data_IF_305482366816
#
_entry.id   IF_305482366816
#
_cell.length_a   1.000
_cell.length_b   1.000
_cell.length_c   1.000
_cell.angle_alpha   90.00
_cell.angle_beta   90.00
_cell.angle_gamma   90.00
#
_symmetry.space_group_name_H-M   'P 1'
#
loop_
_entity.id
_entity.type
_entity.pdbx_description
1 polymer ?
#
# COMPACT_ATOMS: atom_id res chain seq x y z
N UNK A 1 -34.97 -18.87 -40.11
CA UNK A 1 -33.92 -18.33 -38.96
C UNK A 1 -33.48 -18.38 -37.74
N UNK A 2 -32.43 -18.93 -37.86
CA UNK A 2 -31.93 -19.03 -36.46
C UNK A 2 -31.78 -17.53 -35.88
N UNK A 3 -31.84 -17.17 -34.33
CA UNK A 3 -31.30 -16.17 -33.76
C UNK A 3 -30.35 -15.98 -33.52
N UNK A 4 -29.24 -14.89 -33.83
CA UNK A 4 -28.05 -14.70 -33.71
C UNK A 4 -27.70 -14.45 -32.45
N UNK A 5 -27.05 -15.41 -31.55
CA UNK A 5 -26.43 -15.24 -30.52
C UNK A 5 -25.86 -13.52 -30.26
N UNK A 6 -26.22 -12.80 -29.56
CA UNK A 6 -25.92 -11.33 -29.45
C UNK A 6 -25.15 -11.67 -28.67
N UNK A 7 -23.44 -11.86 -28.83
CA UNK A 7 -22.65 -11.60 -28.05
C UNK A 7 -23.02 -10.16 -26.76
N UNK A 8 -22.67 -10.97 -25.75
CA UNK A 8 -22.55 -9.43 -24.87
C UNK A 8 -21.02 -8.66 -24.99
N UNK A 9 -20.89 -7.73 -26.01
CA UNK A 9 -20.17 -6.88 -26.08
C UNK A 9 -20.06 -5.92 -25.32
N UNK A 10 -19.02 -5.94 -24.05
CA UNK A 10 -18.73 -4.86 -23.21
C UNK A 10 -18.00 -5.90 -22.28
N UNK A 11 -17.35 -5.94 -22.36
CA UNK A 11 -16.56 -6.14 -21.02
C UNK A 11 -16.10 -4.88 -20.07
N UNK A 12 -17.02 -4.60 -19.18
CA UNK A 12 -16.81 -3.59 -18.30
C UNK A 12 -15.42 -3.29 -18.22
N UNK A 13 -14.55 -1.66 -18.17
CA UNK A 13 -13.56 -1.38 -18.65
C UNK A 13 -13.11 -1.55 -16.71
N UNK A 14 -13.58 -1.74 -15.72
CA UNK A 14 -13.40 -2.06 -14.49
C UNK A 14 -12.52 -3.61 -14.45
N UNK A 15 -12.27 -4.44 -14.82
CA UNK A 15 -11.49 -5.67 -15.22
C UNK A 15 -10.55 -5.56 -16.15
N UNK A 16 -9.22 -6.45 -15.78
CA UNK A 16 -8.07 -6.67 -16.82
C UNK A 16 -8.04 -7.71 -17.44
N UNK A 17 -8.44 -8.67 -16.05
CA UNK A 17 -9.10 -10.10 -17.09
C UNK A 17 -10.49 -10.20 -15.90
N UNK A 18 -11.47 -10.36 -16.89
CA UNK A 18 -12.37 -10.82 -16.03
C UNK A 18 -12.80 -12.26 -15.39
N UNK A 19 -12.12 -13.12 -16.44
CA UNK A 19 -12.33 -14.30 -16.15
C UNK A 19 -11.64 -14.47 -14.99
N UNK A 20 -10.17 -14.53 -14.64
CA UNK A 20 -9.57 -14.72 -13.58
C UNK A 20 -10.80 -14.20 -12.02
N UNK A 21 -10.90 -12.37 -12.39
CA UNK A 21 -10.91 -11.91 -11.60
C UNK A 21 -12.66 -12.33 -10.74
N UNK A 22 -13.22 -12.81 -11.22
CA UNK A 22 -14.64 -13.58 -11.22
C UNK A 22 -14.32 -15.43 -10.94
N UNK A 23 -13.40 -16.09 -10.68
CA UNK A 23 -13.64 -17.66 -10.88
C UNK A 23 -13.85 -18.12 -9.28
N UNK A 24 -14.61 -18.89 -9.47
CA UNK A 24 -14.85 -18.96 -8.12
C UNK A 24 -13.64 -19.45 -7.21
N UNK A 25 -14.01 -19.85 -5.58
CA UNK A 25 -12.42 -20.11 -4.96
C UNK A 25 -11.96 -21.52 -5.06
N UNK A 26 -12.51 -22.49 -5.47
CA UNK A 26 -11.54 -23.85 -5.99
C UNK A 26 -10.97 -23.91 -6.88
N UNK A 27 -11.22 -23.39 -8.29
CA UNK A 27 -10.57 -22.76 -9.47
C UNK A 27 -9.90 -21.61 -9.18
N UNK A 28 -9.94 -20.74 -8.43
CA UNK A 28 -8.43 -19.97 -7.86
C UNK A 28 -7.40 -20.58 -7.05
N UNK A 29 -8.04 -21.37 -6.29
CA UNK A 29 -7.19 -22.19 -5.30
C UNK A 29 -6.16 -23.25 -6.49
N UNK A 30 -6.76 -23.75 -7.62
CA UNK A 30 -6.10 -24.43 -8.47
C UNK A 30 -4.93 -23.52 -9.23
N UNK A 31 -5.20 -22.89 -9.37
CA UNK A 31 -4.89 -21.72 -10.59
C UNK A 31 -3.45 -20.89 -9.46
N UNK A 32 -3.69 -21.00 -8.60
CA UNK A 32 -2.81 -20.52 -7.29
C UNK A 32 -1.54 -21.56 -7.33
N UNK A 33 -2.48 -22.85 -6.70
CA UNK A 33 -1.14 -23.83 -6.10
C UNK A 33 -0.58 -24.26 -7.80
N UNK A 34 -0.98 -24.10 -9.04
CA UNK A 34 -0.16 -24.53 -9.92
C UNK A 34 0.97 -23.31 -10.84
N UNK A 35 0.48 -21.87 -10.29
CA UNK A 35 1.44 -20.83 -10.56
C UNK A 35 2.76 -20.92 -9.55
N UNK A 36 2.40 -21.83 -8.04
CA UNK A 36 3.14 -21.71 -7.11
C UNK A 36 4.41 -22.68 -7.38
N UNK A 37 3.44 -23.85 -8.05
CA UNK A 37 4.54 -25.17 -8.10
C UNK A 37 5.47 -24.73 -9.45
N UNK A 38 4.89 -23.96 -9.94
CA UNK A 38 5.93 -23.69 -11.48
C UNK A 38 7.31 -22.68 -11.07
N UNK A 39 6.51 -21.75 -9.72
CA UNK A 39 7.92 -21.27 -9.29
C UNK A 39 8.68 -21.46 -8.31
N UNK A 40 8.40 -22.74 -7.52
CA UNK A 40 8.84 -23.64 -6.79
C UNK A 40 9.86 -24.93 -7.57
N UNK A 41 9.64 -25.20 -9.02
CA UNK A 41 10.59 -25.99 -9.82
C UNK A 41 11.55 -25.03 -9.69
N UNK A 42 11.59 -23.74 -10.09
CA UNK A 42 13.05 -23.19 -10.65
C UNK A 42 13.32 -22.54 -9.74
N UNK A 43 12.85 -21.92 -8.34
CA UNK A 43 13.58 -21.95 -6.96
C UNK A 43 14.08 -22.27 -6.68
N UNK A 44 13.65 -24.29 -6.12
CA UNK A 44 14.70 -25.22 -5.80
C UNK A 44 15.85 -25.26 -6.58
N UNK A 45 15.70 -25.26 -7.91
CA UNK A 45 16.58 -25.74 -8.62
C UNK A 45 17.80 -24.64 -8.19
N UNK A 46 17.87 -23.50 -8.12
CA UNK A 46 18.87 -22.92 -8.56
C UNK A 46 18.87 -21.50 -6.94
N UNK A 47 17.63 -21.10 -6.56
CA UNK A 47 17.62 -19.99 -5.57
C UNK A 47 18.47 -20.14 -4.25
N UNK A 48 19.26 -20.19 -3.34
CA UNK A 48 20.06 -20.77 -2.43
C UNK A 48 19.04 -20.19 -1.00
N UNK A 49 18.39 -19.09 -1.48
CA UNK A 49 18.17 -18.88 0.03
C UNK A 49 17.00 -19.97 0.55
N UNK A 50 15.99 -19.47 -0.53
CA UNK A 50 14.76 -20.45 -0.53
C UNK A 50 14.76 -22.00 -0.64
N UNK A 51 16.05 -22.31 -1.42
CA UNK A 51 16.46 -23.80 -1.70
C UNK A 51 16.66 -24.69 -0.58
N UNK A 52 17.75 -23.50 0.59
CA UNK A 52 17.59 -24.29 2.20
C UNK A 52 16.42 -23.95 2.33
N UNK A 53 15.90 -23.05 2.82
CA UNK A 53 14.88 -22.96 3.87
C UNK A 53 14.04 -23.89 3.41
N UNK A 54 13.40 -24.22 1.91
CA UNK A 54 12.31 -25.01 2.12
C UNK A 54 12.65 -26.15 1.93
N UNK A 55 14.13 -26.80 1.76
CA UNK A 55 14.68 -28.10 1.85
C UNK A 55 15.01 -28.59 3.61
N UNK A 56 14.84 -27.59 4.31
CA UNK A 56 15.08 -27.98 5.92
C UNK A 56 13.15 -28.01 6.19
N UNK A 57 12.80 -27.53 5.65
CA UNK A 57 11.19 -27.50 5.61
C UNK A 57 10.58 -28.80 5.44
N UNK A 58 11.24 -29.73 4.52
CA UNK A 58 11.10 -30.99 4.14
C UNK A 58 10.74 -31.37 2.37
N UNK A 59 10.28 -29.52 2.26
CA UNK A 59 10.25 -29.50 0.80
C UNK A 59 11.58 -30.18 -0.57
N UNK A 60 11.25 -31.11 -1.20
CA UNK A 60 12.37 -31.46 -2.10
C UNK A 60 11.79 -30.77 -3.66
N UNK A 61 10.82 -31.39 -3.80
CA UNK A 61 10.05 -31.15 -5.03
C UNK A 61 9.01 -29.92 -4.69
N UNK A 62 8.74 -29.79 -6.07
CA UNK A 62 7.78 -28.74 -6.25
C UNK A 62 6.06 -29.49 -5.97
N UNK A 63 6.19 -30.70 -6.34
CA UNK A 63 4.67 -31.85 -5.94
C UNK A 63 4.70 -31.82 -4.77
N UNK A 64 5.61 -31.76 -3.97
CA UNK A 64 5.46 -32.01 -2.43
C UNK A 64 4.17 -31.33 -1.82
N UNK A 65 3.98 -30.32 -2.93
CA UNK A 65 3.27 -29.00 -2.09
C UNK A 65 1.77 -29.38 -3.22
N UNK A 66 0.95 -30.29 -2.68
CA UNK A 66 -0.20 -30.99 -3.16
C UNK A 66 -1.02 -30.15 -3.38
N UNK A 67 -1.64 -29.17 -2.11
CA UNK A 67 -2.79 -28.06 -2.06
C UNK A 67 -1.88 -26.96 -1.13
N UNK A 68 -3.18 -25.84 -1.51
CA UNK A 68 -2.61 -24.74 -0.48
C UNK A 68 -2.58 -24.75 0.76
N UNK A 69 -3.00 -25.58 1.01
CA UNK A 69 -3.07 -25.99 2.70
C UNK A 69 -1.56 -26.56 3.25
N UNK A 70 -0.92 -26.92 2.38
CA UNK A 70 0.46 -27.51 2.49
C UNK A 70 1.56 -26.51 2.51
N UNK A 71 1.06 -25.31 2.09
CA UNK A 71 1.83 -24.14 2.05
C UNK A 71 1.98 -23.61 3.64
N UNK A 72 0.69 -23.61 4.45
CA UNK A 72 0.67 -23.34 5.60
C UNK A 72 1.87 -23.89 6.60
N UNK A 73 2.55 -25.12 6.14
CA UNK A 73 3.74 -25.86 6.93
C UNK A 73 4.85 -24.82 6.70
N UNK A 74 5.17 -24.49 5.65
CA UNK A 74 6.10 -23.87 5.19
C UNK A 74 6.78 -22.58 6.38
N UNK A 75 7.71 -22.40 6.53
CA UNK A 75 8.21 -21.07 7.26
C UNK A 75 7.49 -20.28 7.00
N UNK A 76 7.14 -19.12 7.57
CA UNK A 76 7.23 -17.68 7.40
C UNK A 76 8.87 -16.96 6.89
N UNK A 77 8.60 -15.81 6.01
CA UNK A 77 9.79 -15.20 5.52
C UNK A 77 9.83 -14.11 6.44
N UNK A 78 10.81 -13.07 7.19
CA UNK A 78 10.65 -12.34 7.21
C UNK A 78 12.10 -11.20 6.50
N UNK A 79 11.29 -9.27 7.12
CA UNK A 79 12.38 -8.67 6.31
C UNK A 79 13.39 -8.79 6.94
N UNK A 80 13.50 -8.68 7.73
CA UNK A 80 15.15 -9.40 8.89
C UNK A 80 15.74 -10.90 8.30
N UNK A 81 15.67 -11.24 7.62
CA UNK A 81 15.91 -12.55 7.16
C UNK A 81 16.31 -12.28 6.08
N UNK A 82 15.78 -11.65 5.27
CA UNK A 82 15.99 -11.08 3.71
C UNK A 82 17.60 -9.87 3.85
N UNK A 83 17.45 -9.00 5.30
CA UNK A 83 18.38 -8.20 5.26
C UNK A 83 19.55 -8.88 5.87
N UNK A 84 19.55 -9.73 6.68
CA UNK A 84 20.88 -10.63 7.30
C UNK A 84 21.37 -11.65 6.16
N UNK A 85 20.78 -12.04 5.22
CA UNK A 85 21.24 -12.44 4.13
C UNK A 85 21.76 -11.69 2.88
N UNK A 86 21.30 -10.56 2.66
CA UNK A 86 22.36 -9.42 2.23
C UNK A 86 23.07 -9.04 2.54
N UNK A 87 23.50 -8.72 4.34
CA UNK A 87 24.47 -8.34 4.88
C UNK A 87 25.58 -9.56 4.61
N UNK A 88 25.49 -10.68 4.67
CA UNK A 88 26.23 -11.89 4.89
C UNK A 88 26.67 -12.48 3.64
N UNK A 89 25.79 -12.39 2.18
CA UNK A 89 26.11 -12.02 0.98
C UNK A 89 25.96 -10.85 -0.21
N UNK A 90 27.06 -10.17 0.63
CA UNK A 90 26.95 -8.72 -0.65
C UNK A 90 27.18 -8.14 -1.87
N UNK A 91 26.48 -7.60 -2.29
CA UNK A 91 25.31 -6.81 -2.40
C UNK A 91 24.33 -7.05 -2.54
N UNK A 92 23.54 -8.30 -2.79
CA UNK A 92 22.45 -8.75 -3.07
C UNK A 92 21.73 -9.67 -2.15
N UNK A 93 22.66 -10.73 -1.78
CA UNK A 93 21.92 -11.64 -0.78
C UNK A 93 22.06 -13.02 -1.70
N UNK A 94 21.62 -13.74 -1.39
CA UNK A 94 21.53 -15.30 -1.98
C UNK A 94 19.94 -15.71 -2.72
N UNK A 95 19.19 -14.89 -2.26
CA UNK A 95 17.74 -14.77 -3.06
C UNK A 95 17.69 -14.46 -4.40
N UNK A 96 18.16 -15.01 -5.02
CA UNK A 96 18.43 -14.82 -6.45
C UNK A 96 18.18 -16.48 -7.06
N UNK A 97 16.85 -16.64 -7.85
CA UNK A 97 16.77 -17.66 -9.05
C UNK A 97 17.58 -17.59 -10.27
N UNK A 98 18.00 -16.69 -10.67
CA UNK A 98 18.76 -16.82 -12.13
C UNK A 98 20.38 -16.08 -11.40
N UNK A 99 20.65 -16.60 -12.85
CA UNK A 99 22.35 -15.46 -13.09
C UNK A 99 21.70 -14.01 -12.85
N UNK A 100 23.11 -13.32 -12.39
CA UNK A 100 23.12 -11.82 -11.90
C UNK A 100 22.65 -11.09 -13.23
N UNK A 101 23.41 -11.58 -14.70
CA UNK A 101 23.21 -10.64 -15.78
C UNK A 101 21.74 -10.78 -16.07
N UNK A 102 20.67 -11.72 -15.88
CA UNK A 102 19.44 -11.79 -15.93
C UNK A 102 18.33 -10.49 -15.38
N UNK A 103 19.10 -9.70 -14.03
CA UNK A 103 18.49 -8.81 -13.52
C UNK A 103 18.43 -7.50 -14.16
N UNK A 104 17.78 -6.86 -14.37
CA UNK A 104 17.84 -5.58 -15.24
C UNK A 104 17.51 -4.62 -14.11
N UNK A 105 16.76 -4.48 -13.16
CA UNK A 105 16.23 -3.44 -12.37
C UNK A 105 16.15 -3.80 -11.23
N UNK A 106 16.92 -2.62 -10.18
CA UNK A 106 17.46 -2.98 -8.69
C UNK A 106 16.25 -1.17 -8.18
N UNK A 107 15.82 -1.92 -7.23
CA UNK A 107 15.16 -1.08 -6.29
C UNK A 107 15.32 -1.12 -4.66
N UNK A 108 15.44 -0.32 -3.92
CA UNK A 108 15.55 -0.76 -2.09
C UNK A 108 14.68 -0.25 -1.56
N UNK A 109 14.72 -0.51 -0.96
CA UNK A 109 13.57 0.29 0.38
C UNK A 109 14.18 1.62 1.25
N UNK A 110 13.40 2.38 2.05
CA UNK A 110 13.56 3.88 2.33
C UNK A 110 14.48 3.39 3.68
N UNK A 111 15.12 2.32 4.01
CA UNK A 111 16.44 1.90 4.89
C UNK A 111 16.29 3.22 6.52
N UNK A 112 14.49 3.14 7.16
CA UNK A 112 14.24 3.84 7.75
C UNK A 112 14.94 3.43 9.59
N UNK A 113 15.44 2.47 9.36
CA UNK A 113 15.68 1.63 10.49
C UNK A 113 17.43 0.87 10.76
N UNK A 114 18.00 1.74 9.10
CA UNK A 114 19.21 0.57 8.67
C UNK A 114 19.37 0.73 7.67
N UNK A 115 20.43 -0.44 7.22
CA UNK A 115 20.71 -0.42 5.39
C UNK A 115 19.55 -0.76 4.61
N UNK A 116 19.00 -0.38 3.49
CA UNK A 116 18.38 -0.78 2.64
C UNK A 116 17.94 -2.34 2.21
N UNK A 117 16.82 -2.87 2.03
CA UNK A 117 16.58 -3.98 1.50
C UNK A 117 17.03 -3.83 0.14
N UNK A 118 17.66 -4.35 -0.79
CA UNK A 118 17.82 -4.34 -2.14
C UNK A 118 16.96 -5.19 -2.70
N UNK A 119 16.31 -4.89 -3.77
CA UNK A 119 15.46 -5.85 -4.64
C UNK A 119 15.70 -5.70 -6.05
N UNK A 120 15.76 -7.21 -6.32
CA UNK A 120 16.07 -7.15 -7.80
C UNK A 120 15.19 -7.56 -8.94
N UNK A 121 14.88 -7.01 -10.13
CA UNK A 121 14.23 -7.73 -11.15
C UNK A 121 14.70 -8.13 -12.35
N UNK A 122 14.06 -9.04 -12.49
CA UNK A 122 14.35 -9.41 -14.34
C UNK A 122 13.32 -8.71 -14.59
N UNK A 123 13.40 -8.68 -16.84
CA UNK A 123 12.47 -8.03 -17.47
C UNK A 123 10.63 -8.93 -17.03
N UNK A 124 11.17 -10.35 -16.87
CA UNK A 124 9.66 -11.12 -16.71
C UNK A 124 9.23 -10.41 -15.49
N UNK A 125 9.96 -10.63 -14.07
CA UNK A 125 9.19 -10.16 -13.05
C UNK A 125 8.79 -8.40 -13.37
N UNK A 126 9.38 -7.90 -14.22
CA UNK A 126 9.43 -6.41 -14.11
C UNK A 126 7.66 -6.13 -14.90
N UNK A 127 7.50 -6.95 -15.98
CA UNK A 127 6.33 -6.99 -16.52
C UNK A 127 5.33 -7.67 -16.01
N UNK A 128 5.41 -8.88 -15.11
CA UNK A 128 4.54 -9.23 -14.01
C UNK A 128 4.41 -8.49 -13.11
N UNK A 129 4.96 -7.10 -12.53
CA UNK A 129 4.69 -6.14 -11.58
C UNK A 129 3.93 -5.17 -12.43
N UNK A 130 4.29 -4.43 -13.61
CA UNK A 130 3.20 -4.10 -14.91
C UNK A 130 1.96 -4.45 -15.11
N UNK A 131 1.73 -5.60 -15.16
CA UNK A 131 0.31 -6.77 -14.81
C UNK A 131 -0.15 -6.14 -13.84
N UNK A 132 0.38 -6.45 -12.22
CA UNK A 132 -0.37 -5.92 -11.15
C UNK A 132 -1.17 -4.96 -11.55
N UNK A 133 -0.09 -3.56 -11.49
CA UNK A 133 -0.77 -2.15 -11.38
C UNK A 133 -1.83 -2.44 -12.91
N UNK A 134 -1.91 -2.64 -14.02
CA UNK A 134 -2.81 -2.97 -14.86
C UNK A 134 -4.26 -3.47 -14.33
N UNK A 135 -4.57 -3.88 -13.10
CA UNK A 135 -5.40 -4.57 -12.44
C UNK A 135 -5.85 -3.49 -11.72
N UNK A 136 -4.78 -2.61 -10.96
CA UNK A 136 -5.05 -1.36 -9.94
C UNK A 136 -5.29 -0.52 -10.55
N UNK A 137 -4.87 -0.51 -12.03
CA UNK A 137 -6.17 1.04 -12.85
C UNK A 137 -7.16 0.46 -13.51
N UNK A 138 -7.21 -0.90 -13.49
CA UNK A 138 -8.98 -1.31 -14.41
C UNK A 138 -10.19 -1.56 -13.40
N UNK A 139 -9.37 -1.78 -12.13
CA UNK A 139 -10.57 -1.58 -11.20
C UNK A 139 -11.01 -0.14 -10.74
N UNK A 140 -9.84 0.53 -10.46
CA UNK A 140 -10.18 1.86 -10.23
C UNK A 140 -10.93 2.69 -11.58
N UNK A 141 -10.90 2.25 -12.73
CA UNK A 141 -12.10 2.21 -13.79
C UNK A 141 -10.87 3.11 -14.79
N UNK A 142 -9.95 3.38 -14.57
CA UNK A 142 -8.58 3.76 -16.11
C UNK A 142 -8.57 3.22 -17.22
N UNK A 143 -9.04 3.75 -18.10
CA UNK A 143 -8.58 3.23 -19.70
C UNK A 143 -7.45 3.90 -20.03
N UNK A 144 -7.00 3.49 -21.63
CA UNK A 144 -6.14 3.66 -22.39
C UNK A 144 -6.79 5.27 -23.15
N UNK A 145 -7.99 5.89 -22.44
CA UNK A 145 -7.82 7.29 -23.10
C UNK A 145 -7.64 8.25 -21.87
N UNK A 146 -7.20 7.69 -20.73
CA UNK A 146 -6.54 8.44 -19.40
C UNK A 146 -5.52 8.96 -19.95
N UNK A 147 -4.91 10.24 -19.49
CA UNK A 147 -3.47 11.10 -18.99
C UNK A 147 -3.49 10.99 -17.59
N UNK A 148 -2.27 9.96 -16.92
CA UNK A 148 -1.92 9.61 -15.61
C UNK A 148 -0.62 10.49 -15.64
N UNK A 149 -0.70 11.27 -14.64
CA UNK A 149 -0.29 12.26 -14.04
C UNK A 149 1.14 11.29 -12.53
N UNK A 150 2.22 11.38 -12.57
CA UNK A 150 3.17 10.78 -11.81
C UNK A 150 4.02 11.56 -11.14
N UNK A 151 3.06 12.33 -9.99
CA UNK A 151 3.79 13.38 -9.04
C UNK A 151 4.99 12.02 -8.01
N UNK A 152 5.52 11.96 -8.86
CA UNK A 152 6.83 11.32 -8.09
C UNK A 152 7.96 11.58 -8.10
N UNK A 153 9.05 11.16 -7.44
CA UNK A 153 10.60 11.70 -7.54
C UNK A 153 11.67 10.62 -8.45
N UNK A 154 10.69 9.62 -8.80
CA UNK A 154 11.91 8.41 -9.76
C UNK A 154 12.83 8.25 -8.96
N UNK A 155 13.69 7.54 -7.85
CA UNK A 155 14.51 7.55 -7.31
C UNK A 155 14.49 5.50 -7.22
N UNK A 156 15.94 5.48 -6.30
CA UNK A 156 16.23 4.07 -6.24
C UNK A 156 15.06 2.93 -5.34
N UNK A 157 14.14 3.89 -5.14
CA UNK A 157 13.00 2.92 -4.58
C UNK A 157 11.89 3.11 -5.57
N UNK A 158 11.21 1.67 -5.33
CA UNK A 158 10.13 1.16 -6.15
C UNK A 158 9.13 2.73 -6.56
N UNK A 159 8.18 3.18 -5.67
CA UNK A 159 8.00 3.97 -5.94
C UNK A 159 6.55 3.34 -6.85
N UNK A 160 6.32 4.39 -7.54
CA UNK A 160 5.70 4.18 -9.14
C UNK A 160 5.93 3.61 -10.18
N UNK A 161 7.47 3.51 -10.13
CA UNK A 161 7.85 3.22 -11.20
C UNK A 161 7.30 1.93 -12.00
N UNK A 162 6.63 0.69 -10.92
CA UNK A 162 6.26 -0.23 -11.95
C UNK A 162 4.39 0.18 -12.13
N UNK A 163 3.88 1.58 -11.41
CA UNK A 163 2.94 1.86 -11.82
C UNK A 163 2.95 2.82 -13.39
N UNK A 164 4.10 3.46 -13.69
CA UNK A 164 4.41 4.07 -14.91
C UNK A 164 4.33 3.09 -15.61
N UNK A 165 5.28 1.62 -15.50
CA UNK A 165 4.90 0.41 -16.97
C UNK A 165 3.77 -0.20 -17.33
N UNK A 166 2.89 0.11 -16.12
CA UNK A 166 1.14 -0.42 -15.50
C UNK A 166 0.66 0.54 -17.01
N UNK A 167 0.50 1.15 -16.76
CA UNK A 167 -0.02 2.38 -17.60
C UNK A 167 0.10 1.96 -18.92
N UNK A 168 1.37 1.78 -19.87
CA UNK A 168 1.73 1.15 -21.02
C UNK A 168 0.73 0.08 -21.04
N UNK A 169 0.26 -0.73 -20.15
CA UNK A 169 -0.08 -1.81 -20.58
C UNK A 169 -1.53 -1.92 -20.76
N UNK A 170 -1.91 -0.94 -20.29
CA UNK A 170 -3.20 -0.46 -20.37
C UNK A 170 -3.69 0.61 -21.45
N UNK A 171 -2.35 0.95 -22.14
CA UNK A 171 -2.57 2.34 -23.40
C UNK A 171 -2.53 3.58 -23.04
N UNK A 172 -2.65 3.87 -21.67
CA UNK A 172 -2.97 5.39 -21.25
C UNK A 172 -2.11 6.11 -21.47
N UNK A 173 -1.75 6.84 -21.71
CA UNK A 173 -0.54 7.97 -21.54
C UNK A 173 -0.32 8.43 -19.96
N UNK A 174 1.28 8.24 -20.35
CA UNK A 174 1.98 7.98 -18.83
C UNK A 174 3.02 9.63 -18.87
N UNK A 175 2.30 10.48 -17.90
CA UNK A 175 3.14 11.94 -17.39
C UNK A 175 3.85 11.96 -16.41
N UNK A 176 5.86 11.90 -16.52
CA UNK A 176 6.29 11.66 -15.41
C UNK A 176 6.21 13.07 -15.08
N UNK A 177 5.80 13.39 -13.70
CA UNK A 177 6.68 14.33 -12.91
C UNK A 177 7.83 14.91 -12.14
N UNK A 178 8.62 13.81 -12.48
CA UNK A 178 9.73 13.66 -11.58
C UNK A 178 10.82 15.19 -11.96
N UNK A 179 11.68 15.17 -10.66
CA UNK A 179 12.09 16.81 -11.12
C UNK A 179 11.77 18.01 -10.92
N UNK A 180 10.04 18.33 -10.89
CA UNK A 180 9.21 19.25 -11.05
C UNK A 180 8.82 19.41 -9.30
N UNK A 181 8.91 20.95 -8.78
CA UNK A 181 8.34 21.17 -8.02
C UNK A 181 6.34 21.33 -7.42
N UNK A 182 5.75 21.27 -6.44
CA UNK A 182 4.94 21.43 -6.20
C UNK A 182 4.15 22.09 -7.04
N UNK A 183 4.39 23.43 -7.58
CA UNK A 183 3.72 24.62 -7.86
C UNK A 183 3.79 23.60 -10.18
N UNK A 184 5.04 23.44 -9.86
CA UNK A 184 4.98 23.21 -11.54
C UNK A 184 3.99 22.10 -11.74
N UNK A 185 3.92 20.91 -10.83
CA UNK A 185 3.24 20.18 -10.77
C UNK A 185 1.78 20.37 -11.26
N UNK A 186 1.01 21.39 -10.19
CA UNK A 186 -0.29 21.45 -10.53
C UNK A 186 -0.17 22.34 -11.49
N UNK A 187 0.40 23.54 -12.17
CA UNK A 187 0.99 23.73 -13.98
C UNK A 187 0.53 22.91 -14.60
N UNK A 188 1.32 21.19 -14.46
CA UNK A 188 1.70 20.31 -15.36
C UNK A 188 0.36 19.48 -15.47
N UNK A 189 -0.18 19.14 -14.16
CA UNK A 189 -1.57 18.34 -14.20
C UNK A 189 -3.15 19.42 -15.35
N UNK A 190 -2.85 20.77 -14.99
CA UNK A 190 -3.82 21.27 -15.37
C UNK A 190 -3.90 22.00 -16.57
N UNK A 191 -2.65 21.94 -17.48
CA UNK A 191 -2.00 22.33 -19.23
C UNK A 191 -2.34 20.96 -19.69
N UNK A 192 -1.60 20.10 -19.20
CA UNK A 192 -1.78 19.01 -19.56
C UNK A 192 -2.95 18.07 -19.94
N UNK A 193 -4.07 17.99 -19.66
CA UNK A 193 -5.62 17.68 -19.29
C UNK A 193 -5.66 16.66 -18.94
N UNK A 194 -4.89 16.27 -17.88
CA UNK A 194 -4.49 14.95 -16.87
C UNK A 194 -6.29 14.87 -16.58
N UNK A 195 -6.28 13.72 -16.65
CA UNK A 195 -7.47 12.72 -15.62
C UNK A 195 -7.18 11.72 -14.50
N UNK A 196 -5.78 11.42 -14.59
CA UNK A 196 -5.72 10.47 -13.32
C UNK A 196 -4.25 10.86 -12.55
N UNK A 197 -4.45 10.93 -11.08
CA UNK A 197 -3.07 11.33 -10.30
C UNK A 197 -2.67 10.32 -9.42
N UNK A 198 -1.72 9.56 -9.77
CA UNK A 198 -0.69 8.96 -8.66
C UNK A 198 0.29 9.86 -7.83
N UNK A 199 0.69 9.40 -6.23
CA UNK A 199 0.74 10.21 -5.73
C UNK A 199 0.78 9.46 -4.01
N UNK A 200 1.51 9.83 -3.24
CA UNK A 200 0.77 9.31 -1.65
C UNK A 200 -0.20 9.85 -1.46
N UNK A 201 -0.74 9.97 -0.58
CA UNK A 201 -2.23 10.81 0.11
C UNK A 201 -1.94 12.21 0.76
N UNK A 202 -0.40 11.88 1.83
CA UNK A 202 -0.26 13.26 2.02
C UNK A 202 -0.01 14.20 0.71
N UNK A 203 1.02 13.45 -0.11
CA UNK A 203 1.07 14.89 -1.23
C UNK A 203 -0.08 14.99 -2.14
N UNK A 204 -0.86 14.14 -1.91
CA UNK A 204 -1.97 14.76 -3.14
C UNK A 204 -3.00 16.04 -1.90
N UNK A 205 -2.75 16.22 -0.61
CA UNK A 205 -3.36 17.06 0.06
C UNK A 205 -2.22 18.25 -0.30
N UNK A 206 -0.83 17.81 0.07
CA UNK A 206 -0.08 19.12 -0.09
C UNK A 206 -0.06 19.79 -1.36
N UNK A 207 -0.42 19.33 -2.43
CA UNK A 207 -1.33 19.49 -3.96
C UNK A 207 -2.41 20.63 -4.07
N UNK A 208 -2.96 20.38 -3.20
CA UNK A 208 -4.49 20.80 -2.68
C UNK A 208 -3.75 22.03 -2.27
N UNK A 209 -3.15 22.46 -0.98
CA UNK A 209 -2.56 23.55 -0.64
C UNK A 209 -2.05 24.16 -1.29
N UNK A 210 -1.01 24.00 -1.93
CA UNK A 210 0.34 24.81 -2.77
C UNK A 210 -0.91 25.38 -4.13
N UNK A 211 -2.25 24.84 -4.60
CA UNK A 211 -2.92 25.22 -5.79
C UNK A 211 -4.00 26.12 -5.08
N UNK A 212 -4.45 26.07 -3.69
CA UNK A 212 -4.81 27.13 -3.09
C UNK A 212 -4.35 28.20 -2.87
N UNK A 213 -3.26 28.38 -2.33
CA UNK A 213 -1.99 29.11 -2.31
C UNK A 213 -1.56 30.32 -3.98
N UNK A 214 -1.66 29.28 -4.50
CA UNK A 214 -1.66 29.66 -6.31
C UNK A 214 -2.76 30.34 -6.86
N UNK A 215 -3.51 30.51 -6.22
CA UNK A 215 -5.08 30.91 -6.61
C UNK A 215 -5.68 29.79 -7.95
N UNK A 216 -5.01 28.12 -8.03
CA UNK A 216 -5.54 27.27 -8.81
C UNK A 216 -6.58 26.88 -8.23
N UNK A 217 -7.61 26.26 -9.13
CA UNK A 217 -8.92 25.06 -8.44
C UNK A 217 -8.43 23.83 -8.79
N UNK A 218 -7.93 23.00 -8.15
CA UNK A 218 -7.82 21.44 -8.91
C UNK A 218 -9.26 20.62 -8.69
N UNK A 219 -10.42 21.25 -7.83
CA UNK A 219 -11.70 20.74 -8.32
C UNK A 219 -12.52 20.94 -9.38
N UNK A 220 -12.27 21.45 -10.33
CA UNK A 220 -12.57 21.75 -12.01
C UNK A 220 -11.65 21.47 -12.52
N UNK A 221 -10.61 20.66 -12.66
CA UNK A 221 -9.92 20.35 -13.45
C UNK A 221 -10.04 19.04 -13.92
N UNK A 222 -10.01 18.29 -14.86
CA UNK A 222 -9.95 17.17 -15.60
C UNK A 222 -9.53 15.55 -14.91
N UNK A 223 -8.93 15.85 -13.53
CA UNK A 223 -8.54 15.17 -12.77
C UNK A 223 -10.05 14.33 -12.07
N UNK A 224 -10.07 13.05 -12.81
CA UNK A 224 -11.41 12.26 -12.37
C UNK A 224 -11.57 10.62 -10.95
N UNK A 225 -9.68 10.65 -11.37
CA UNK A 225 -9.29 9.77 -10.37
C UNK A 225 -7.95 10.14 -9.94
N UNK A 226 -7.87 9.89 -8.25
CA UNK A 226 -6.48 10.03 -7.90
C UNK A 226 -6.54 7.92 -6.94
N UNK A 227 -4.72 8.17 -7.30
CA UNK A 227 -4.41 6.31 -6.88
C UNK A 227 -3.93 6.85 -5.86
N UNK A 228 -3.28 6.38 -4.78
CA UNK A 228 -2.79 6.73 -3.93
C UNK A 228 -1.90 4.96 -3.26
N UNK A 229 -0.64 5.37 -2.43
CA UNK A 229 0.44 3.97 -2.01
C UNK A 229 1.27 4.80 -1.28
N UNK A 230 2.11 3.82 -0.62
CA UNK A 230 2.98 4.34 -0.04
C UNK A 230 3.07 4.56 1.42
N UNK A 231 1.39 4.47 2.37
CA UNK A 231 1.40 5.23 3.72
C UNK A 231 0.17 4.60 3.32
N UNK A 232 -0.51 4.95 4.49
CA UNK A 232 -2.00 5.03 4.95
C UNK A 232 -3.00 6.15 4.97
N UNK A 233 -3.84 5.80 4.43
CA UNK A 233 -4.68 7.81 3.92
C UNK A 233 -5.78 7.58 3.19
N UNK A 234 -5.39 7.11 1.82
CA UNK A 234 -6.48 6.49 1.12
C UNK A 234 -7.50 5.76 1.28
N UNK A 235 -7.57 4.78 2.49
CA UNK A 235 -8.58 3.75 3.04
C UNK A 235 -9.24 4.53 4.23
N UNK A 236 -8.43 5.71 4.79
CA UNK A 236 -8.56 6.59 6.05
C UNK A 236 -9.69 7.56 5.53
N UNK A 237 -11.30 7.24 6.19
CA UNK A 237 -12.24 8.14 5.58
C UNK A 237 -12.49 9.52 5.82
N UNK A 238 -11.61 10.07 6.79
CA UNK A 238 -11.49 11.39 6.87
C UNK A 238 -10.27 12.43 5.51
N UNK A 239 -9.31 11.32 5.90
CA UNK A 239 -8.26 11.88 4.60
C UNK A 239 -8.76 11.38 2.89
N UNK A 240 -9.62 10.51 2.90
CA UNK A 240 -10.43 10.39 1.21
C UNK A 240 -11.22 11.48 1.18
N UNK A 241 -11.98 11.43 2.13
CA UNK A 241 -13.10 12.39 1.83
C UNK A 241 -12.10 13.95 1.41
N UNK A 242 -11.19 14.20 2.06
CA UNK A 242 -10.55 15.54 2.21
C UNK A 242 -9.69 15.43 0.24
N UNK A 243 -9.12 14.76 0.56
CA UNK A 243 -8.80 14.25 -1.04
C UNK A 243 -9.73 14.22 -2.07
N UNK A 244 -10.72 13.85 -1.65
CA UNK A 244 -12.01 13.84 -2.80
C UNK A 244 -12.65 15.63 -2.90
N UNK A 245 -12.79 15.75 -2.10
CA UNK A 245 -13.02 17.31 -1.74
C UNK A 245 -12.53 18.35 -3.12
N UNK A 246 -10.97 18.08 -2.23
CA UNK A 246 -9.57 19.09 -2.70
C UNK A 246 -9.48 18.98 -4.30
N UNK A 247 -9.99 17.56 -4.80
CA UNK A 247 -9.65 17.13 -6.41
C UNK A 247 -11.08 17.79 -7.28
N UNK A 248 -12.08 17.01 -6.67
CA UNK A 248 -13.42 16.50 -7.21
C UNK A 248 -13.25 15.48 -8.02
N UNK A 249 -12.16 14.78 -7.24
CA UNK A 249 -12.28 13.37 -7.68
C UNK A 249 -12.35 12.15 -7.23
N UNK A 250 -12.46 10.83 -7.56
CA UNK A 250 -12.42 9.62 -6.49
C UNK A 250 -11.18 9.30 -6.54
N UNK A 251 -11.15 9.05 -5.07
CA UNK A 251 -9.72 8.82 -4.77
C UNK A 251 -9.85 7.05 -4.10
N UNK A 252 -8.90 6.23 -4.64
CA UNK A 252 -9.01 4.94 -4.57
C UNK A 252 -7.38 4.82 -3.81
N UNK A 253 -7.37 3.36 -3.04
CA UNK A 253 -6.34 3.46 -1.85
C UNK A 253 -5.64 2.17 -2.64
N UNK A 254 -4.15 1.50 -2.87
CA UNK A 254 -3.83 1.04 -3.39
C UNK A 254 -2.25 0.44 -2.34
N UNK A 255 -2.26 -1.20 -2.27
CA UNK A 255 -1.22 -1.55 -1.34
C UNK A 255 -0.15 -2.65 -2.29
N UNK A 256 1.29 -1.95 -1.56
CA UNK A 256 2.21 -2.81 -1.88
C UNK A 256 3.29 -2.78 -1.61
N UNK A 257 4.25 -3.43 -1.65
CA UNK A 257 5.81 -3.05 -0.97
C UNK A 257 6.71 -4.10 -2.47
N UNK A 258 7.79 -3.26 -1.79
CA UNK A 258 9.18 -3.03 -2.50
C UNK A 258 9.43 -4.69 -2.93
N UNK A 259 9.63 -5.36 -1.85
CA UNK A 259 9.99 -7.14 -1.17
C UNK A 259 8.85 -8.24 -2.04
N UNK A 260 7.42 -7.42 -2.10
CA UNK A 260 6.50 -8.26 -2.24
C UNK A 260 5.56 -7.95 -3.84
N UNK A 261 5.79 -6.90 -4.29
CA UNK A 261 4.19 -6.52 -5.07
C UNK A 261 3.65 -5.63 -5.28
N UNK A 262 2.52 -5.58 -6.19
CA UNK A 262 1.15 -4.88 -5.81
C UNK A 262 -0.04 -5.71 -5.87
N UNK A 263 0.01 -6.10 -4.39
CA UNK A 263 -0.92 -6.93 -3.98
C UNK A 263 -2.57 -6.60 -4.33
N UNK A 264 -2.55 -5.58 -3.53
CA UNK A 264 -4.17 -4.49 -2.94
C UNK A 264 -4.13 -3.72 -3.93
N UNK A 265 -5.38 -3.80 -3.91
CA UNK A 265 -6.19 -2.67 -4.76
C UNK A 265 -7.84 -2.20 -4.50
N UNK A 266 -8.30 -0.90 -4.36
CA UNK A 266 -9.41 -0.62 -4.00
C UNK A 266 -10.04 -0.60 -5.51
N UNK A 267 -11.49 -0.76 -5.54
CA UNK A 267 -12.04 -1.28 -7.06
C UNK A 267 -13.37 -0.02 -6.55
N UNK A 268 -14.61 0.00 -7.84
CA UNK A 268 -15.08 0.97 -7.64
C UNK A 268 -16.43 0.86 -7.07
N UNK A 269 -16.23 -0.11 -6.08
CA UNK A 269 -17.60 0.10 -4.67
C UNK A 269 -16.97 0.58 -3.86
N UNK A 270 -15.49 1.27 -3.63
CA UNK A 270 -15.15 1.30 -2.69
C UNK A 270 -14.92 0.97 -0.87
N UNK A 271 -15.10 0.02 -0.74
CA UNK A 271 -15.49 -0.59 0.19
C UNK A 271 -14.05 -1.80 0.31
N UNK A 272 -12.41 -1.61 0.50
CA UNK A 272 -11.48 -1.84 1.24
C UNK A 272 -11.26 -2.05 -0.24
N UNK A 273 -9.87 -2.94 0.23
CA UNK A 273 -8.87 -3.60 -1.11
C UNK A 273 -9.02 -4.89 -0.90
N UNK A 274 -9.21 -5.36 -2.28
CA UNK A 274 -9.06 -6.89 -3.15
C UNK A 274 -7.71 -7.14 -3.17
N UNK A 275 -7.26 -8.25 -2.73
CA UNK A 275 -6.03 -9.07 -3.17
C UNK A 275 -5.92 -9.74 -4.68
N UNK A 276 -4.86 -9.04 -5.14
CA UNK A 276 -5.26 -9.51 -6.58
C UNK A 276 -4.58 -11.40 -6.73
N UNK A 277 -5.72 -12.21 -6.38
CA UNK A 277 -5.46 -13.85 -5.73
C UNK A 277 -4.88 -14.57 -7.07
N UNK A 278 -5.07 -13.75 -8.25
CA UNK A 278 -4.80 -13.90 -9.65
C UNK A 278 -3.04 -13.97 -9.65
N UNK A 279 -2.17 -13.03 -8.51
CA UNK A 279 -1.10 -13.51 -9.32
C UNK A 279 -0.24 -13.35 -7.59
N UNK A 280 -0.90 -13.38 -6.28
CA UNK A 280 -0.82 -13.37 -4.98
C UNK A 280 -1.39 -14.77 -4.38
N UNK A 281 -1.34 -15.10 -3.34
CA UNK A 281 -1.54 -15.83 -2.09
C UNK A 281 -1.38 -15.27 -1.04
N UNK A 282 -2.56 -14.81 -0.08
CA UNK A 282 -2.25 -13.75 1.15
C UNK A 282 -2.88 -14.96 2.03
N UNK A 283 -2.92 -14.91 2.89
CA UNK A 283 -2.96 -15.30 4.60
C UNK A 283 -2.64 -14.28 5.81
N UNK A 284 -3.83 -14.58 6.19
CA UNK A 284 -4.17 -13.62 7.71
C UNK A 284 -4.00 -14.01 8.75
N UNK A 285 -2.83 -14.11 9.71
CA UNK A 285 -2.82 -14.97 11.05
C UNK A 285 -2.35 -14.22 11.98
N UNK A 286 -2.71 -14.96 13.04
CA UNK A 286 -2.82 -13.99 14.14
C UNK A 286 -1.21 -13.75 14.90
N UNK A 287 -0.30 -12.67 15.07
CA UNK A 287 1.12 -12.82 14.66
C UNK A 287 1.87 -13.25 15.92
N UNK A 288 1.15 -13.64 16.67
CA UNK A 288 1.57 -14.38 18.04
C UNK A 288 1.83 -15.67 18.02
N UNK A 289 0.45 -16.52 17.79
CA UNK A 289 0.93 -17.88 17.28
C UNK A 289 0.60 -18.37 15.71
N UNK A 290 0.90 -17.44 15.09
CA UNK A 290 1.03 -17.53 13.43
C UNK A 290 0.22 -18.91 12.64
N UNK A 291 -1.13 -18.69 13.37
CA UNK A 291 -2.65 -19.78 13.13
C UNK A 291 -3.63 -18.95 12.10
N UNK A 292 -4.13 -19.40 11.45
CA UNK A 292 -5.13 -18.16 10.86
C UNK A 292 -5.89 -17.94 11.49
N UNK A 293 -6.55 -16.36 10.87
CA UNK A 293 -7.41 -15.55 11.51
C UNK A 293 -8.28 -14.80 10.70
N UNK A 294 -9.47 -13.93 11.02
CA UNK A 294 -9.91 -12.90 10.30
C UNK A 294 -9.57 -11.65 10.47
N UNK A 295 -8.88 -11.41 11.41
CA UNK A 295 -8.29 -10.10 11.68
C UNK A 295 -6.59 -10.06 12.49
N UNK A 296 -5.74 -10.20 11.46
CA UNK A 296 -4.28 -10.00 11.89
C UNK A 296 -3.14 -9.46 10.91
N UNK A 297 -1.85 -10.04 10.92
CA UNK A 297 -0.90 -10.03 10.17
C UNK A 297 -0.84 -10.75 8.90
N UNK A 298 -1.06 -9.76 7.81
CA UNK A 298 -1.12 -10.06 6.01
C UNK A 298 0.55 -10.89 6.18
N UNK A 299 0.42 -11.85 5.24
CA UNK A 299 1.35 -13.01 4.82
C UNK A 299 1.45 -13.13 3.14
N UNK A 300 2.52 -13.07 2.73
CA UNK A 300 2.13 -12.82 0.88
C UNK A 300 2.97 -13.56 0.60
N UNK A 301 2.62 -14.43 -0.01
CA UNK A 301 3.38 -15.23 -1.76
C UNK A 301 2.94 -14.77 -2.63
N UNK A 302 4.48 -14.34 -3.46
CA UNK A 302 3.90 -13.67 -5.23
C UNK A 302 3.77 -15.06 -5.97
N UNK A 303 3.78 -15.25 -6.93
CA UNK A 303 3.54 -15.80 -7.78
C UNK A 303 4.09 -15.96 -9.00
N UNK A 304 4.60 -14.30 -9.49
CA UNK A 304 5.30 -13.96 -10.79
C UNK A 304 6.45 -13.29 -10.80
N UNK A 305 7.42 -13.32 -9.53
CA UNK A 305 8.04 -12.55 -9.25
C UNK A 305 9.07 -13.90 -8.98
N UNK A 306 9.95 -14.61 -10.11
CA UNK A 306 10.27 -15.84 -9.58
C UNK A 306 12.11 -16.03 -9.77
N UNK A 307 12.29 -14.74 -10.19
CA UNK A 307 13.43 -14.01 -9.85
C UNK A 307 14.08 -13.72 -8.67
N UNK A 308 13.26 -13.09 -7.92
CA UNK A 308 13.65 -12.79 -6.54
C UNK A 308 12.37 -13.14 -5.40
N UNK A 309 11.55 -14.13 -5.35
CA UNK A 309 10.39 -14.31 -4.63
C UNK A 309 10.14 -14.07 -3.55
N UNK A 310 9.25 -13.79 -2.63
CA UNK A 310 8.60 -13.79 -1.34
C UNK A 310 7.81 -15.11 -1.19
N UNK A 311 8.07 -15.67 -0.36
CA UNK A 311 6.98 -17.00 -0.05
C UNK A 311 6.94 -17.33 1.30
N UNK A 312 5.42 -16.69 1.86
CA UNK A 312 4.98 -17.17 3.13
C UNK A 312 5.69 -15.54 3.71
N UNK A 313 5.89 -14.48 2.83
CA UNK A 313 6.22 -13.39 3.79
C UNK A 313 5.46 -12.65 4.74
N UNK A 314 5.93 -11.97 6.09
CA UNK A 314 5.14 -11.65 6.58
C UNK A 314 5.39 -9.83 6.65
N UNK A 315 4.26 -9.53 6.26
CA UNK A 315 4.93 -8.10 5.79
C UNK A 315 4.78 -6.89 6.87
N UNK A 316 3.73 -7.41 7.87
CA UNK A 316 3.57 -6.35 9.19
C UNK A 316 2.80 -5.32 9.54
N UNK A 317 1.52 -5.93 8.15
CA UNK A 317 0.38 -5.00 7.88
C UNK A 317 -0.39 -5.94 8.28
N UNK A 318 -1.56 -4.75 9.05
CA UNK A 318 -2.55 -5.64 9.72
C UNK A 318 -3.86 -5.25 8.90
N UNK A 319 -4.51 -6.42 8.90
CA UNK A 319 -5.60 -6.23 7.78
C UNK A 319 -6.87 -7.40 8.74
N UNK A 320 -8.36 -6.85 7.99
CA UNK A 320 -9.10 -7.82 8.63
C UNK A 320 -10.57 -8.23 7.05
N UNK A 321 -10.21 -9.63 7.00
CA UNK A 321 -11.07 -10.35 6.07
C UNK A 321 -12.65 -9.60 5.87
N UNK A 322 -12.78 -9.29 5.00
CA UNK A 322 -14.27 -8.86 4.75
C UNK A 322 -15.41 -10.22 4.58
N UNK A 323 -16.30 -10.21 5.45
CA UNK A 323 -17.18 -11.05 5.55
C UNK A 323 -18.38 -11.41 4.26
N UNK A 324 -18.57 -9.98 3.36
CA UNK A 324 -19.61 -10.03 2.79
C UNK A 324 -18.81 -9.97 1.20
N UNK A 325 -19.60 -10.35 0.30
CA UNK A 325 -19.07 -10.05 -1.33
C UNK A 325 -19.21 -8.55 -1.57
N UNK A 326 -18.38 -8.23 -2.38
CA UNK A 326 -18.28 -6.94 -2.91
C UNK A 326 -19.05 -6.97 -4.27
N UNK A 327 -19.84 -5.63 -4.19
CA UNK A 327 -20.91 -5.28 -5.37
C UNK A 327 -19.98 -5.12 -6.36
N UNK A 328 -18.77 -5.34 -6.72
CA UNK A 328 -18.09 -4.42 -8.01
C UNK A 328 -17.92 -6.13 -8.65
N UNK A 329 -18.49 -7.63 -7.97
CA UNK A 329 -18.89 -8.47 -8.76
C UNK A 329 -17.24 -9.58 -8.30
N UNK A 330 -16.22 -8.96 -8.50
CA UNK A 330 -14.95 -9.83 -8.15
C UNK A 330 -15.04 -10.78 -6.63
N UNK A 331 -14.81 -11.91 -7.25
CA UNK A 331 -14.67 -13.10 -5.70
C UNK A 331 -13.09 -13.72 -5.24
N UNK A 332 -12.56 -12.39 -5.57
CA UNK A 332 -11.35 -12.17 -5.18
C UNK A 332 -11.24 -11.40 -3.49
N UNK A 333 -10.59 -12.25 -2.79
CA UNK A 333 -10.15 -11.81 -1.02
C UNK A 333 -10.18 -10.73 -0.98
N UNK A 334 -10.91 -10.05 -0.17
CA UNK A 334 -11.23 -8.34 0.39
C UNK A 334 -10.60 -8.11 1.85
N UNK A 335 -9.90 -6.80 2.16
CA UNK A 335 -9.74 -6.30 3.81
C UNK A 335 -10.76 -4.62 3.64
N UNK A 336 -11.48 -5.54 4.36
CA UNK A 336 -11.98 -4.42 4.67
C UNK A 336 -11.44 -3.00 5.69
N UNK A 337 -11.63 -1.45 5.40
CA UNK A 337 -10.75 -0.72 5.62
C UNK A 337 -9.50 -0.76 4.97
N UNK A 338 -8.82 -1.62 4.37
CA UNK A 338 -7.70 -2.12 3.67
C UNK A 338 -6.67 -2.42 4.69
N UNK A 339 -5.13 -1.47 4.85
CA UNK A 339 -4.26 -1.97 5.37
C UNK A 339 -4.78 -0.74 6.64
N UNK A 340 -5.31 -1.74 7.78
CA UNK A 340 -5.64 -0.87 9.14
C UNK A 340 -4.36 -0.94 10.08
N UNK A 341 -2.91 -0.90 9.67
CA UNK A 341 -2.14 -0.69 10.79
C UNK A 341 -0.91 -1.23 10.46
N UNK A 342 -0.10 -1.37 11.03
CA UNK A 342 1.26 -2.13 10.94
C UNK A 342 1.50 -2.96 12.69
N UNK A 343 1.69 -4.42 12.57
CA UNK A 343 1.83 -4.83 13.51
C UNK A 343 2.87 -3.93 14.65
N UNK A 344 4.09 -3.21 14.25
CA UNK A 344 5.59 -3.08 14.99
C UNK A 344 5.32 -1.38 14.93
N UNK A 345 4.17 -0.63 14.43
CA UNK A 345 4.03 0.49 14.91
C UNK A 345 2.62 0.84 15.76
N UNK A 346 2.40 -0.30 16.61
CA UNK A 346 1.03 -0.50 17.97
C UNK A 346 1.76 0.81 19.12
N UNK A 347 1.27 1.56 19.23
CA UNK A 347 1.59 2.49 20.24
C UNK A 347 0.49 2.01 21.07
N UNK A 348 1.79 1.74 22.12
CA UNK A 348 1.05 1.50 23.99
C UNK A 348 0.69 2.27 24.83
N UNK A 349 -0.28 3.26 25.11
CA UNK A 349 -0.23 4.26 25.64
C UNK A 349 -1.33 3.93 26.91
N UNK A 350 -1.08 3.75 28.28
CA UNK A 350 -1.66 3.14 29.52
C UNK A 350 -2.44 2.02 29.76
N UNK A 351 -1.86 0.96 28.57
CA UNK A 351 -2.15 -0.49 28.84
C UNK A 351 -3.33 -0.36 26.77
N UNK A 352 -3.35 0.82 26.42
CA UNK A 352 -4.10 0.67 25.48
C UNK A 352 -3.78 0.64 23.95
N UNK A 353 -3.73 -0.36 23.20
CA UNK A 353 -3.32 -0.30 21.69
C UNK A 353 -3.72 0.45 20.95
N UNK A 354 -2.89 1.38 20.57
CA UNK A 354 -3.55 2.36 19.47
C UNK A 354 -2.57 2.51 18.18
N UNK A 355 -3.22 2.23 16.82
CA UNK A 355 -2.48 2.56 15.68
C UNK A 355 -2.25 3.99 14.94
N UNK A 356 -1.51 4.63 15.17
CA UNK A 356 -0.94 5.93 14.08
C UNK A 356 -2.47 6.31 13.32
N UNK A 357 -2.63 5.56 12.67
CA UNK A 357 -3.70 5.82 11.41
C UNK A 357 -5.28 5.88 12.24
N UNK A 358 -5.40 5.21 13.68
CA UNK A 358 -6.58 5.87 14.15
C UNK A 358 -6.64 7.09 14.45
N UNK A 359 -5.73 7.74 15.20
CA UNK A 359 -5.68 8.97 15.80
C UNK A 359 -5.61 9.85 14.37
N UNK A 360 -4.69 9.62 13.12
CA UNK A 360 -5.14 10.38 12.22
C UNK A 360 -6.49 10.33 11.61
N UNK A 361 -7.06 9.26 11.54
CA UNK A 361 -8.63 9.63 11.08
C UNK A 361 -9.18 10.26 11.86
N UNK A 362 -8.82 10.20 13.20
CA UNK A 362 -10.05 11.23 14.05
C UNK A 362 -9.51 12.42 13.70
N UNK A 363 -8.29 13.05 13.82
CA UNK A 363 -8.26 14.37 13.10
C UNK A 363 -8.61 14.47 11.97
N UNK A 364 -8.18 13.95 10.95
CA UNK A 364 -8.75 14.40 9.59
C UNK A 364 -10.39 14.34 9.27
N UNK A 365 -10.99 13.52 10.13
CA UNK A 365 -12.54 14.04 10.01
C UNK A 365 -12.59 15.20 10.48
N UNK A 366 -11.88 16.10 11.01
CA UNK A 366 -12.44 17.48 11.54
C UNK A 366 -11.63 18.58 10.07
N UNK A 367 -12.50 18.93 9.61
CA UNK A 367 -11.89 19.44 8.20
C UNK A 367 -11.36 20.83 8.53
N UNK A 368 -11.12 21.62 9.80
CA UNK A 368 -10.60 22.54 9.95
C UNK A 368 -9.40 22.64 10.37
N UNK A 369 -8.91 21.24 10.89
CA UNK A 369 -7.46 21.05 11.18
C UNK A 369 -6.84 20.83 9.92
N UNK A 370 -5.81 21.90 9.70
CA UNK A 370 -4.92 21.73 8.43
C UNK A 370 -3.44 20.75 8.29
N UNK A 371 -3.00 20.62 9.20
CA UNK A 371 -1.51 19.58 9.46
C UNK A 371 -1.70 19.46 10.56
N UNK A 372 -0.69 18.12 11.34
CA UNK A 372 -1.06 17.51 12.89
C UNK A 372 0.42 17.35 12.71
N UNK A 373 0.72 17.39 14.09
CA UNK A 373 1.84 16.20 14.93
C UNK A 373 1.54 15.88 15.86
N UNK A 374 1.94 14.64 16.52
CA UNK A 374 1.58 13.90 17.65
C UNK A 374 2.67 13.55 18.26
N UNK A 375 2.88 13.75 19.65
CA UNK A 375 4.58 13.21 20.49
C UNK A 375 3.40 12.81 21.56
N UNK A 376 4.67 11.40 21.84
CA UNK A 376 4.28 10.81 22.49
C UNK A 376 5.60 11.01 24.05
N UNK A 377 5.23 11.12 25.01
CA UNK A 377 6.01 11.34 26.39
C UNK A 377 5.72 10.04 26.99
N UNK A 378 6.50 10.00 27.95
CA UNK A 378 6.69 9.60 29.81
C UNK A 378 6.45 10.72 30.33
N UNK A 379 5.77 11.19 31.49
CA UNK A 379 5.52 12.08 32.20
C UNK A 379 5.75 11.96 33.60
N UNK A 380 6.49 10.98 34.24
CA UNK A 380 6.25 10.51 35.96
C UNK A 380 5.94 9.13 35.60
N UNK A 381 5.06 8.71 36.06
CA UNK A 381 4.65 7.09 35.90
C UNK A 381 3.33 6.91 34.43
N UNK A 382 2.99 8.40 34.10
CA UNK A 382 2.38 7.84 33.09
C UNK A 382 2.82 8.41 31.95
N UNK A 383 2.13 7.79 30.41
CA UNK A 383 1.83 8.17 29.22
C UNK A 383 1.52 9.43 28.62
N UNK A 384 1.81 10.42 28.04
CA UNK A 384 1.05 11.27 28.00
C UNK A 384 0.96 11.78 25.92
N UNK A 385 0.20 11.96 25.45
CA UNK A 385 -0.13 12.09 24.28
C UNK A 385 -0.39 13.48 23.97
N UNK A 386 0.41 14.65 23.17
CA UNK A 386 0.67 15.48 22.80
C UNK A 386 0.30 15.76 21.23
N UNK A 387 -0.74 16.44 20.88
CA UNK A 387 -1.20 16.90 19.39
C UNK A 387 -1.35 17.97 18.93
N UNK A 388 -0.49 18.57 18.10
CA UNK A 388 -0.55 19.58 17.91
C UNK A 388 -1.36 19.70 16.25
N UNK A 389 -2.07 20.71 16.51
CA UNK A 389 -2.79 20.94 14.64
C UNK A 389 -2.88 22.41 14.30
N UNK A 390 -2.99 22.52 13.65
CA UNK A 390 -2.69 23.55 12.73
C UNK A 390 -4.80 23.82 12.30
N UNK A 391 -4.58 25.31 12.44
CA UNK A 391 -6.18 25.69 12.45
C UNK A 391 -6.47 27.31 11.71
N UNK A 392 -6.81 27.16 10.67
CA UNK A 392 -7.26 28.60 10.34
C UNK A 392 -8.88 29.07 11.46
N UNK A 393 -9.40 28.42 11.87
CA UNK A 393 -10.38 28.71 12.66
C UNK A 393 -10.87 29.69 13.52
N UNK A 394 -11.46 30.58 13.26
CA UNK A 394 -11.67 31.83 14.20
C UNK A 394 -11.35 31.58 15.43
N UNK A 395 -11.66 30.10 16.32
CA UNK A 395 -12.38 29.87 17.39
C UNK A 395 -11.00 28.38 17.66
N UNK A 396 -9.94 28.56 17.18
CA UNK A 396 -8.64 27.48 17.13
C UNK A 396 -9.14 26.51 18.31
N UNK A 397 -9.52 27.00 19.63
CA UNK A 397 -9.62 26.15 21.01
C UNK A 397 -10.35 25.62 21.02
N UNK A 398 -12.15 26.12 20.35
CA UNK A 398 -13.01 24.68 20.01
C UNK A 398 -12.96 23.95 18.87
N UNK A 399 -12.08 23.82 18.27
CA UNK A 399 -11.14 22.70 17.10
C UNK A 399 -10.54 21.96 17.82
N UNK A 400 -9.78 22.67 18.46
CA UNK A 400 -8.67 21.45 19.43
C UNK A 400 -9.47 20.61 20.75
N UNK A 401 -10.95 21.12 21.25
CA UNK A 401 -11.70 20.78 21.92
C UNK A 401 -12.49 19.34 21.43
N UNK A 402 -13.08 19.63 20.10
CA UNK A 402 -13.95 18.61 19.34
C UNK A 402 -12.94 17.65 19.09
N UNK A 403 -11.36 17.79 18.30
CA UNK A 403 -10.46 16.89 18.25
C UNK A 403 -10.28 15.83 19.54
N UNK A 404 -10.11 16.87 21.08
CA UNK A 404 -10.13 15.86 21.89
C UNK A 404 -11.05 14.91 22.47
N UNK A 405 -12.65 15.70 22.28
CA UNK A 405 -13.71 14.67 22.55
C UNK A 405 -14.09 13.96 21.69
N UNK A 406 -13.57 14.00 20.43
CA UNK A 406 -13.33 12.63 19.30
C UNK A 406 -12.54 11.76 19.97
N UNK A 407 -11.29 11.53 19.85
CA UNK A 407 -10.12 11.03 20.21
C UNK A 407 -10.65 10.12 22.00
N UNK A 408 -11.18 10.66 23.26
CA UNK A 408 -11.82 10.05 24.26
C UNK A 408 -12.51 9.14 23.95
N UNK A 409 -14.17 9.82 22.45
CA UNK A 409 -15.11 8.93 22.40
C UNK A 409 -14.69 7.44 21.70
N UNK A 410 -14.05 7.92 20.71
CA UNK A 410 -13.38 6.76 19.73
C UNK A 410 -12.43 5.63 20.19
N UNK A 411 -11.40 6.08 21.40
CA UNK A 411 -10.46 5.31 21.51
C UNK A 411 -10.52 5.18 23.13
N UNK A 412 -11.08 5.87 23.89
CA UNK A 412 -11.46 5.87 25.39
C UNK A 412 -10.05 6.59 25.74
N UNK A 413 -9.14 7.66 25.07
CA UNK A 413 -8.27 7.99 25.66
C UNK A 413 -8.07 9.35 25.66
N UNK A 414 -7.28 9.83 26.47
CA UNK A 414 -7.18 11.30 26.82
C UNK A 414 -5.99 11.71 26.71
N UNK A 415 -6.17 12.85 25.80
CA UNK A 415 -5.05 13.17 25.06
C UNK A 415 -5.16 15.48 25.68
N UNK A 416 -3.66 15.62 25.38
CA UNK A 416 -3.52 16.82 24.93
C UNK A 416 -4.05 17.47 23.55
N UNK A 417 -4.45 18.20 23.30
CA UNK A 417 -4.73 18.97 21.84
C UNK A 417 -4.50 20.62 21.76
N UNK A 418 -3.51 20.46 21.13
CA UNK A 418 -2.85 22.28 21.01
C UNK A 418 -2.51 22.76 19.69
N UNK A 419 -3.95 23.85 19.52
CA UNK A 419 -3.96 24.74 18.10
C UNK A 419 -2.17 25.21 17.82
N UNK A 420 -2.03 25.12 16.96
CA UNK A 420 -0.46 26.34 16.46
C UNK A 420 -0.94 26.92 15.44
N UNK A 421 0.56 27.75 15.39
CA UNK A 421 -0.57 28.66 13.76
C UNK A 421 0.11 27.89 12.61
N UNK A 422 -1.03 28.06 11.58
CA UNK A 422 -0.80 27.69 9.96
C UNK A 422 0.42 27.89 9.52
N UNK A 423 0.75 26.32 8.48
CA UNK A 423 2.57 26.88 8.07
C UNK A 423 3.65 26.51 9.26
N UNK A 424 3.62 25.95 10.52
CA UNK A 424 4.35 25.93 11.38
C UNK A 424 4.63 24.56 11.68
N UNK A 425 3.80 23.43 11.36
CA UNK A 425 4.45 22.20 10.92
C UNK A 425 4.67 21.59 9.86
N UNK A 426 5.74 20.54 9.92
CA UNK A 426 6.23 19.95 8.10
C UNK A 426 5.32 19.75 7.54
N UNK A 427 5.62 19.90 5.98
CA UNK A 427 5.09 19.31 4.83
C UNK A 427 5.81 18.09 4.29
N UNK A 428 5.43 17.12 3.45
CA UNK A 428 6.30 16.48 3.81
C UNK A 428 5.75 15.68 1.85
N UNK A 429 6.77 15.88 1.07
CA UNK A 429 6.66 15.38 -0.66
C UNK A 429 6.80 14.01 -0.55
N UNK A 430 6.77 13.06 0.31
CA UNK A 430 6.93 11.62 0.26
C UNK A 430 5.92 11.13 1.21
N UNK A 431 6.40 9.80 2.48
CA UNK A 431 5.70 9.63 3.83
C UNK A 431 5.34 10.45 4.42
N UNK A 432 4.64 10.76 5.34
CA UNK A 432 4.65 11.62 6.67
C UNK A 432 5.39 11.12 7.67
N UNK A 433 5.94 11.84 8.83
CA UNK A 433 6.41 11.32 10.11
C UNK A 433 5.78 12.12 11.01
N UNK A 434 4.56 11.92 11.30
CA UNK A 434 3.90 12.98 12.08
C UNK A 434 3.83 12.52 13.66
N UNK A 435 4.17 11.59 13.80
CA UNK A 435 4.34 10.36 15.14
C UNK A 435 5.82 10.40 15.54
N UNK A 436 6.30 11.23 16.69
CA UNK A 436 7.19 11.13 17.45
C UNK A 436 7.06 10.26 18.94
N UNK A 437 7.61 9.18 19.17
CA UNK A 437 7.69 8.82 20.38
C UNK A 437 9.13 8.95 21.51
N UNK A 438 8.89 9.64 22.11
CA UNK A 438 9.88 10.35 22.95
C UNK A 438 10.37 9.01 24.36
N UNK A 439 9.73 8.59 24.77
CA UNK A 439 9.80 7.36 25.58
C UNK A 439 10.95 6.26 25.45
N UNK A 440 11.96 5.93 23.95
CA UNK A 440 12.80 5.50 23.97
C UNK A 440 14.10 6.44 23.94
N UNK A 441 13.74 7.38 24.24
CA UNK A 441 15.22 8.39 23.98
C UNK A 441 15.45 8.18 25.97
N UNK A 442 16.05 7.22 26.27
CA UNK A 442 16.98 6.92 27.76
C UNK A 442 18.23 7.09 26.43
N UNK A 443 18.77 8.63 26.57
CA UNK A 443 20.61 8.85 26.92
C UNK A 443 20.99 7.97 27.69
N UNK A 444 21.57 6.98 27.21
CA UNK A 444 22.75 6.58 27.85
C UNK A 444 23.96 7.57 27.74
N UNK A 445 23.94 7.98 29.23
CA UNK A 445 25.26 8.94 30.15
C UNK A 445 26.52 7.80 30.41
#
# INVERSE_FOLDING_TARGET
MKPKRSIPMMYDAAYLDPFIESLGLEAMREIQLRKFQLMLEQVLATNTFYGRKLRDAGVRHAQDIRTLDDLKQLPFTTKAELMQDQLAHPPYGTNLTFPRHRYTRIHQTSGTTGEPLRVLDTEESWRWWAKCWATVYRAAGVTSRDRIFFAFSFGPFIGFWSAYEGARVIGAMAVPGGGMNSYQRVKAILVNDISVLICTPTYAMHLIEVAEQEGFDLASSNVRITIHAGEPGASLPGTKARIQRGWGARCYDHAGATEVGAWGFECKAQNGLHVNEGEFIAEVIDPVTGEEADEGELVITNLGRVGMPVIRYRTGDRVRKAQTPCACGRTFLRFEGGVIGRVDDVLIVRGVNIFPSAIENIVRLSPEVGEFAVDIYRRGAMDEIDIRIETQADEPERVANTVRAEIRNSLGLRVNVFPVEYGTLPRFDLKARRFTDHRTTTTHV
#
